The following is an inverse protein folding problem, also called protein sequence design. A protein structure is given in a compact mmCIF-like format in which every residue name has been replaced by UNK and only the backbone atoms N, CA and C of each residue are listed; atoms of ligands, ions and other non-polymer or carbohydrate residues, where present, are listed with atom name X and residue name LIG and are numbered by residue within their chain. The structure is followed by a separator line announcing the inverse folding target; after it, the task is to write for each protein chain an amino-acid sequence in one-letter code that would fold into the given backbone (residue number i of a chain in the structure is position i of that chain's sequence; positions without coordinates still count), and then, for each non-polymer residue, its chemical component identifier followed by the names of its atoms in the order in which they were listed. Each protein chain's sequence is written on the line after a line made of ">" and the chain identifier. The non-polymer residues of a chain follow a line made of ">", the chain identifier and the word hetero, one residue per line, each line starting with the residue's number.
data_IF_818969744678
#
_entry.id   IF_818969744678
#
_cell.length_a   1.000
_cell.length_b   1.000
_cell.length_c   1.000
_cell.angle_alpha   90.00
_cell.angle_beta   90.00
_cell.angle_gamma   90.00
#
_symmetry.space_group_name_H-M   'P 1'
#
loop_
_entity.id
_entity.type
_entity.pdbx_description
1 polymer ?
#
# COMPACT_ATOMS: atom_id res chain seq x y z
N UNK A 1 -43.63 -47.50 -24.29
CA UNK A 1 -44.40 -46.61 -24.85
C UNK A 1 -44.04 -45.93 -25.63
N UNK A 2 -44.46 -45.56 -26.96
CA UNK A 2 -43.53 -44.58 -27.86
C UNK A 2 -43.83 -43.18 -28.18
N UNK A 3 -42.75 -42.64 -28.60
CA UNK A 3 -42.71 -41.38 -28.80
C UNK A 3 -43.73 -40.49 -29.07
N UNK A 4 -43.67 -39.54 -28.80
CA UNK A 4 -44.53 -38.09 -29.94
C UNK A 4 -43.26 -36.82 -30.32
N UNK A 5 -43.05 -37.14 -31.29
CA UNK A 5 -42.45 -35.58 -31.91
C UNK A 5 -43.08 -34.67 -32.00
N UNK A 6 -42.85 -33.71 -32.07
CA UNK A 6 -43.02 -31.91 -33.04
C UNK A 6 -42.14 -31.12 -33.09
N UNK A 7 -42.00 -31.20 -34.37
CA UNK A 7 -41.00 -30.27 -34.94
C UNK A 7 -41.08 -28.98 -34.75
N UNK A 8 -40.17 -28.18 -34.92
CA UNK A 8 -39.93 -26.92 -35.84
C UNK A 8 -40.60 -25.48 -34.73
N UNK A 9 -39.76 -24.13 -34.90
CA UNK A 9 -38.57 -23.78 -35.23
C UNK A 9 -38.22 -22.80 -35.23
N UNK A 10 -37.35 -21.89 -35.95
CA UNK A 10 -36.50 -21.29 -36.24
C UNK A 10 -35.88 -20.20 -35.40
N UNK A 11 -34.82 -20.16 -35.44
CA UNK A 11 -33.77 -19.76 -35.38
C UNK A 11 -33.99 -18.02 -34.88
N UNK A 12 -33.48 -16.90 -33.66
CA UNK A 12 -32.59 -15.77 -33.84
C UNK A 12 -31.69 -15.91 -33.61
N UNK A 13 -30.47 -15.79 -33.85
CA UNK A 13 -29.28 -15.42 -34.12
C UNK A 13 -29.27 -13.92 -33.15
N UNK A 14 -29.34 -13.58 -31.97
CA UNK A 14 -29.37 -11.74 -31.69
C UNK A 14 -27.44 -12.16 -31.77
N UNK A 15 -26.75 -12.08 -32.29
CA UNK A 15 -25.67 -11.19 -32.68
C UNK A 15 -25.15 -10.47 -31.86
N UNK A 16 -25.61 -9.82 -30.14
CA UNK A 16 -25.05 -8.31 -29.43
C UNK A 16 -23.90 -8.49 -29.86
N UNK A 17 -23.25 -7.08 -30.95
CA UNK A 17 -21.65 -7.25 -30.80
C UNK A 17 -21.93 -5.97 -29.47
N UNK A 18 -21.32 -5.96 -28.62
CA UNK A 18 -21.15 -4.72 -27.46
C UNK A 18 -19.50 -4.80 -27.28
N UNK A 19 -18.63 -4.70 -28.20
CA UNK A 19 -17.26 -4.04 -28.03
C UNK A 19 -17.44 -3.38 -26.72
N UNK A 20 -17.23 -3.85 -25.62
CA UNK A 20 -16.44 -2.99 -24.58
C UNK A 20 -15.34 -2.44 -24.60
N UNK A 21 -14.72 -1.58 -24.60
CA UNK A 21 -13.44 -1.27 -24.27
C UNK A 21 -13.09 -1.23 -22.61
N UNK A 22 -12.31 -2.36 -22.06
CA UNK A 22 -12.64 -2.54 -20.93
C UNK A 22 -11.38 -1.48 -20.73
N UNK A 23 -11.51 -0.49 -20.68
CA UNK A 23 -10.69 0.79 -19.86
C UNK A 23 -10.88 0.36 -18.82
N UNK A 24 -10.29 -0.47 -18.04
CA UNK A 24 -9.40 -0.86 -17.09
C UNK A 24 -9.08 0.90 -16.56
N UNK A 25 -9.83 1.71 -16.21
CA UNK A 25 -9.42 2.93 -15.78
C UNK A 25 -8.36 2.44 -14.69
N UNK A 26 -7.39 3.38 -14.63
CA UNK A 26 -6.16 3.23 -13.00
C UNK A 26 -7.27 3.76 -12.25
N UNK A 27 -7.86 2.62 -11.32
CA UNK A 27 -8.11 3.01 -9.99
C UNK A 27 -6.70 2.88 -9.16
N UNK A 28 -6.28 4.29 -9.12
CA UNK A 28 -5.23 4.09 -7.78
C UNK A 28 -6.33 3.47 -6.65
N UNK A 29 -5.69 2.32 -6.86
CA UNK A 29 -5.93 1.24 -5.36
C UNK A 29 -5.44 2.19 -4.39
N UNK A 30 -5.89 3.35 -3.43
CA UNK A 30 -5.35 3.60 -2.51
C UNK A 30 -5.04 2.32 -1.86
N UNK A 31 -3.74 2.39 -0.82
CA UNK A 31 -3.26 1.22 -0.14
C UNK A 31 -4.06 1.32 1.50
N UNK A 32 -4.90 0.72 1.56
CA UNK A 32 -5.45 0.74 3.22
C UNK A 32 -4.45 0.65 4.38
N UNK A 33 -3.24 0.23 4.17
CA UNK A 33 -2.08 0.26 5.13
C UNK A 33 -2.07 1.90 5.00
N UNK A 34 -1.83 2.84 3.94
CA UNK A 34 -1.69 4.23 3.77
C UNK A 34 -2.67 4.56 4.45
N UNK A 35 -3.94 4.53 4.22
CA UNK A 35 -4.98 5.33 4.99
C UNK A 35 -5.20 4.85 6.29
N UNK A 36 -5.12 3.62 6.92
CA UNK A 36 -5.20 3.53 8.05
C UNK A 36 -3.89 4.01 9.07
N UNK A 37 -2.66 4.24 8.55
CA UNK A 37 -1.67 5.50 8.81
C UNK A 37 -2.41 6.58 9.20
N UNK A 38 -2.77 6.96 7.69
CA UNK A 38 -2.98 8.37 8.01
C UNK A 38 -4.61 8.93 8.91
N UNK A 39 -5.26 7.87 8.87
CA UNK A 39 -6.43 7.86 10.03
C UNK A 39 -6.10 8.00 11.26
N UNK A 40 -4.97 7.52 12.23
CA UNK A 40 -4.64 7.36 13.04
C UNK A 40 -3.79 8.76 13.63
N UNK A 41 -4.62 9.36 13.83
CA UNK A 41 -4.42 10.78 14.23
C UNK A 41 -3.41 10.95 15.52
N UNK A 42 -2.78 10.28 16.54
CA UNK A 42 -1.98 10.16 17.64
C UNK A 42 -0.51 9.67 16.70
N UNK A 43 -0.53 8.62 15.51
CA UNK A 43 0.34 8.10 14.86
C UNK A 43 0.96 9.42 13.72
N UNK A 44 0.02 10.26 13.02
CA UNK A 44 0.33 11.02 12.21
C UNK A 44 0.69 12.38 12.57
N UNK A 45 0.58 13.14 13.84
CA UNK A 45 0.89 13.59 14.80
C UNK A 45 2.40 13.35 15.42
N UNK A 46 2.74 11.83 15.71
CA UNK A 46 4.10 11.43 16.14
C UNK A 46 4.51 11.78 14.77
N UNK A 47 4.01 11.09 13.48
CA UNK A 47 4.77 11.50 12.39
C UNK A 47 5.60 12.88 11.68
N UNK A 48 4.45 13.77 12.06
CA UNK A 48 4.70 15.03 11.36
C UNK A 48 5.60 15.54 12.58
N UNK A 49 5.62 15.22 13.97
CA UNK A 49 7.23 15.60 14.45
C UNK A 49 8.65 14.47 14.18
N UNK A 50 8.23 14.07 13.85
CA UNK A 50 9.27 13.00 13.62
C UNK A 50 9.76 13.44 11.39
N UNK A 51 9.21 13.67 10.89
CA UNK A 51 9.59 14.63 10.35
C UNK A 51 10.25 16.18 9.72
N UNK A 52 9.91 16.80 10.87
CA UNK A 52 10.49 18.36 11.50
C UNK A 52 11.80 17.91 12.07
N UNK A 53 11.80 16.70 12.57
CA UNK A 53 13.11 16.54 13.25
C UNK A 53 14.34 16.13 12.21
N UNK A 54 13.61 15.28 11.31
CA UNK A 54 14.34 14.76 9.83
C UNK A 54 14.76 15.82 9.04
N UNK A 55 14.27 16.95 8.86
CA UNK A 55 14.37 18.18 8.34
C UNK A 55 15.52 19.09 8.63
N UNK A 56 15.42 19.21 10.28
CA UNK A 56 16.28 19.96 11.27
C UNK A 56 18.00 19.02 11.02
N UNK A 57 17.73 17.44 10.73
CA UNK A 57 19.32 16.82 11.10
C UNK A 57 19.94 16.45 9.66
N UNK A 58 21.10 17.50 9.49
CA UNK A 58 22.07 17.55 8.58
C UNK A 58 22.90 16.31 8.14
N UNK A 59 22.61 15.25 8.84
CA UNK A 59 23.01 13.54 8.35
C UNK A 59 22.50 12.97 8.03
N UNK A 60 20.91 13.45 8.46
CA UNK A 60 19.49 12.69 7.56
C UNK A 60 19.96 12.49 5.86
N UNK A 61 20.01 11.20 5.54
CA UNK A 61 20.09 11.03 3.83
C UNK A 61 18.31 10.75 3.66
N UNK A 62 17.64 11.30 2.88
CA UNK A 62 16.67 10.70 2.26
C UNK A 62 16.47 9.32 2.05
N UNK A 63 15.47 8.50 2.82
CA UNK A 63 15.36 6.92 2.41
C UNK A 63 14.46 6.94 0.78
N UNK A 64 15.16 6.08 0.06
CA UNK A 64 14.32 6.18 -1.80
C UNK A 64 12.90 5.89 -1.58
N UNK A 65 11.88 6.24 -1.03
CA UNK A 65 10.43 6.03 -1.55
C UNK A 65 10.36 6.83 -2.13
N UNK A 66 10.55 6.49 -3.34
CA UNK A 66 10.27 7.19 -5.08
C UNK A 66 8.82 6.60 -5.73
N UNK A 67 8.71 5.38 -5.33
CA UNK A 67 7.00 4.56 -5.52
C UNK A 67 5.99 5.05 -4.97
N UNK A 68 4.80 5.03 -5.27
CA UNK A 68 3.58 5.00 -3.98
C UNK A 68 3.50 3.61 -3.26
N UNK A 69 4.25 2.54 -3.59
CA UNK A 69 3.98 1.12 -3.17
C UNK A 69 4.90 1.66 -2.16
N UNK A 70 6.23 1.82 -2.38
CA UNK A 70 7.25 1.75 -1.13
C UNK A 70 6.57 2.90 -0.07
N UNK A 71 6.19 4.19 -0.39
CA UNK A 71 5.62 4.71 0.59
C UNK A 71 4.76 3.97 1.55
N UNK A 72 3.85 3.28 0.83
CA UNK A 72 2.87 2.83 1.40
C UNK A 72 3.45 2.00 2.24
N UNK A 73 4.08 1.07 1.84
CA UNK A 73 4.83 -0.21 2.36
C UNK A 73 5.56 0.13 3.64
N UNK A 74 6.38 1.09 3.39
CA UNK A 74 7.36 1.83 4.63
C UNK A 74 6.57 2.53 5.45
N UNK A 75 5.14 3.28 5.19
CA UNK A 75 4.45 4.19 6.30
C UNK A 75 3.16 2.68 6.36
N UNK A 76 3.31 1.35 6.20
CA UNK A 76 2.28 0.41 6.74
C UNK A 76 3.24 -0.17 8.15
N UNK A 77 4.35 -0.64 7.75
CA UNK A 77 5.61 -0.87 9.06
C UNK A 77 5.80 0.49 10.00
N UNK A 78 5.84 1.75 9.04
CA UNK A 78 6.23 2.04 10.60
C UNK A 78 4.97 2.59 11.62
N UNK A 79 3.57 2.54 11.19
CA UNK A 79 2.74 2.29 11.52
C UNK A 79 2.48 1.39 12.41
N UNK A 80 2.88 0.20 11.88
CA UNK A 80 2.70 -1.12 13.02
C UNK A 80 3.48 -1.38 14.15
N UNK A 81 4.99 -0.76 13.90
CA UNK A 81 5.90 -0.83 14.87
C UNK A 81 5.25 0.71 15.97
N UNK A 82 5.16 1.60 15.46
CA UNK A 82 4.64 2.46 16.32
C UNK A 82 3.30 2.01 17.58
N UNK A 83 2.63 1.25 16.92
CA UNK A 83 1.47 0.25 17.23
C UNK A 83 1.85 -0.90 17.85
N UNK A 84 3.54 -1.02 18.23
CA UNK A 84 3.51 -1.92 18.78
C UNK A 84 2.95 -3.97 18.27
N UNK A 85 2.76 -3.67 16.87
CA UNK A 85 2.14 -4.76 16.23
C UNK A 85 3.63 -5.56 15.59
N UNK A 86 4.45 -4.85 15.08
CA UNK A 86 6.34 -5.14 14.88
C UNK A 86 6.72 -4.48 15.69
N UNK A 87 7.84 -5.21 16.39
CA UNK A 87 8.72 -4.65 16.85
C UNK A 87 9.61 -3.87 16.62
N UNK A 88 11.00 -2.66 17.37
CA UNK A 88 11.51 -1.80 16.20
C UNK A 88 12.48 -2.21 15.60
N UNK A 89 13.12 -3.61 16.09
CA UNK A 89 14.21 -3.85 15.48
C UNK A 89 13.46 -4.74 14.46
N UNK A 90 12.74 -5.42 14.64
CA UNK A 90 11.79 -6.01 13.08
C UNK A 90 11.80 -4.45 12.31
N UNK A 91 10.87 -3.75 12.12
CA UNK A 91 10.77 -2.57 11.24
C UNK A 91 12.38 -2.37 10.94
N UNK A 92 13.04 -2.03 11.96
CA UNK A 92 14.66 -1.34 11.59
C UNK A 92 15.28 -2.90 10.55
N UNK A 93 15.09 -3.85 10.63
CA UNK A 93 15.48 -4.95 9.98
C UNK A 93 14.69 -5.09 8.60
N UNK A 94 13.53 -4.74 8.44
CA UNK A 94 12.98 -4.68 7.47
C UNK A 94 13.18 -3.23 6.84
N UNK A 95 13.80 -2.40 7.01
CA UNK A 95 14.40 -1.02 6.16
C UNK A 95 14.91 -1.25 5.69
N UNK A 96 16.40 -2.07 6.81
CA UNK A 96 17.87 -2.20 6.22
C UNK A 96 17.44 -3.07 4.87
N UNK A 97 16.83 -3.69 5.23
CA UNK A 97 16.94 -4.78 4.01
C UNK A 97 16.36 -4.51 2.80
N UNK A 98 15.17 -3.39 2.42
CA UNK A 98 14.89 -2.70 1.81
C UNK A 98 15.57 -1.62 0.99
N UNK A 99 16.14 -1.26 2.11
CA UNK A 99 17.10 0.01 1.54
C UNK A 99 18.39 0.17 2.75
N UNK A 100 19.51 -0.68 2.09
CA UNK A 100 20.69 -0.49 2.23
C UNK A 100 21.28 0.68 2.14
N UNK A 101 22.38 0.61 3.17
CA UNK A 101 23.11 2.14 3.57
C UNK A 101 22.32 3.19 4.03
N UNK A 102 21.26 2.52 4.52
CA UNK A 102 20.57 3.94 4.95
C UNK A 102 20.58 3.08 7.10
N UNK A 103 21.56 3.11 7.45
CA UNK A 103 21.87 2.83 9.00
C UNK A 103 21.47 3.66 10.06
N UNK A 104 22.09 4.97 9.68
CA UNK A 104 21.70 5.66 10.56
C UNK A 104 20.27 6.54 10.12
N UNK A 105 19.84 6.45 9.50
CA UNK A 105 18.45 7.13 9.15
C UNK A 105 17.53 6.32 9.86
N UNK A 106 17.65 5.00 9.65
CA UNK A 106 16.87 3.81 10.46
C UNK A 106 16.94 3.82 11.76
N UNK A 107 18.11 4.19 12.41
CA UNK A 107 18.09 4.43 14.46
C UNK A 107 17.86 5.63 14.23
N UNK A 108 17.77 6.79 13.55
CA UNK A 108 17.25 8.00 13.81
C UNK A 108 15.77 7.60 13.79
N UNK A 109 15.25 7.00 13.46
CA UNK A 109 13.80 7.20 13.37
C UNK A 109 13.61 5.91 14.73
N UNK A 110 14.05 4.91 14.65
CA UNK A 110 13.48 3.95 15.82
C UNK A 110 13.86 4.52 17.47
N UNK A 111 14.78 5.24 17.19
CA UNK A 111 15.02 6.00 18.54
C UNK A 111 14.13 6.94 18.81
N UNK A 112 13.33 7.15 18.13
CA UNK A 112 12.53 8.33 18.71
C UNK A 112 10.80 7.26 18.32
N UNK A 113 10.29 6.50 18.23
CA UNK A 113 9.36 5.37 18.31
C UNK A 113 9.17 5.23 20.08
N UNK A 114 7.85 5.39 20.14
CA UNK A 114 7.37 5.57 21.27
C UNK A 114 7.97 4.39 22.14
#
# INVERSE_FOLDING_TARGET
>A
MSLRFKKAGLAVLTALVLGGPLLQGCASTADPRLSAAVDDKPFYAWFNNLTSQVQADSKYKRIPLDTPEQSSEFMGWLHDAYRHRITKQEFAERVRNRYPNHEYETSFIVSRMP
#
